data_IF_184851866695
#
_entry.id   IF_184851866695
#
_cell.length_a   1.000
_cell.length_b   1.000
_cell.length_c   1.000
_cell.angle_alpha   90.00
_cell.angle_beta   90.00
_cell.angle_gamma   90.00
#
_symmetry.space_group_name_H-M   'P 1'
#
loop_
_entity.id
_entity.type
_entity.pdbx_description
1 polymer ?
#
# COMPACT_ATOMS: atom_id res chain seq x y z
N UNK A 1 -2.77 -18.42 -9.62
CA UNK A 1 -2.38 -17.07 -9.43
C UNK A 1 -2.00 -16.28 -10.57
N UNK A 2 -2.25 -15.34 -10.35
CA UNK A 2 -1.78 -14.48 -11.41
C UNK A 2 -0.71 -13.86 -11.09
N UNK A 3 0.05 -13.77 -11.81
CA UNK A 3 2.08 -13.19 -12.09
C UNK A 3 2.29 -12.05 -11.30
N UNK A 4 2.46 -11.70 -10.32
CA UNK A 4 2.38 -10.47 -9.47
C UNK A 4 3.95 -9.52 -10.33
N UNK A 5 4.25 -9.73 -11.25
CA UNK A 5 5.17 -9.49 -12.40
C UNK A 5 4.44 -8.89 -13.39
N UNK A 6 3.08 -9.76 -14.00
CA UNK A 6 3.25 -9.94 -15.42
C UNK A 6 2.80 -8.12 -16.07
N UNK A 7 2.11 -6.98 -15.26
CA UNK A 7 2.93 -6.00 -15.89
C UNK A 7 3.70 -5.78 -15.80
N UNK A 8 5.31 -5.60 -14.98
CA UNK A 8 6.35 -5.55 -15.65
C UNK A 8 7.15 -5.87 -16.16
N UNK A 9 6.60 -7.79 -16.88
CA UNK A 9 7.22 -8.19 -17.77
C UNK A 9 6.80 -7.61 -19.08
N UNK A 10 5.67 -7.46 -18.84
CA UNK A 10 5.02 -6.49 -20.38
C UNK A 10 5.86 -5.51 -21.22
N UNK A 11 5.99 -4.32 -19.73
CA UNK A 11 6.63 -3.26 -19.78
C UNK A 11 8.11 -3.86 -20.20
N UNK A 12 8.78 -4.16 -19.84
CA UNK A 12 10.17 -4.88 -20.31
C UNK A 12 10.10 -5.59 -21.99
N UNK A 13 9.33 -6.16 -22.58
CA UNK A 13 8.76 -6.71 -23.41
C UNK A 13 8.55 -5.91 -24.70
N UNK A 14 7.71 -4.40 -24.57
CA UNK A 14 7.52 -3.67 -25.16
C UNK A 14 8.64 -2.45 -24.95
N UNK A 15 9.90 -2.60 -24.45
CA UNK A 15 10.95 -1.89 -24.47
C UNK A 15 10.94 -0.60 -23.65
N UNK A 16 9.91 -0.45 -22.69
CA UNK A 16 9.44 0.38 -21.53
C UNK A 16 10.32 0.27 -20.50
N UNK A 17 10.82 -0.66 -20.18
CA UNK A 17 11.71 -0.97 -19.24
C UNK A 17 13.22 -1.81 -19.48
N UNK A 18 14.45 -1.06 -19.47
CA UNK A 18 15.18 -1.41 -20.13
C UNK A 18 16.48 -2.86 -19.17
N UNK A 19 16.59 -3.73 -19.97
CA UNK A 19 17.16 -5.19 -19.31
C UNK A 19 18.14 -5.16 -17.96
N UNK A 20 18.77 -4.00 -17.78
CA UNK A 20 19.73 -3.72 -16.57
C UNK A 20 18.53 -3.67 -15.17
N UNK A 21 17.63 -2.53 -15.32
CA UNK A 21 16.37 -2.36 -14.91
C UNK A 21 15.40 -3.63 -14.32
N UNK A 22 15.49 -4.07 -15.39
CA UNK A 22 14.14 -5.67 -15.17
C UNK A 22 15.22 -6.50 -15.09
N UNK A 23 16.41 -6.90 -15.03
CA UNK A 23 17.16 -8.09 -13.92
C UNK A 23 17.46 -7.85 -12.69
N UNK A 24 17.57 -6.77 -12.54
CA UNK A 24 17.78 -6.08 -11.17
C UNK A 24 16.47 -6.50 -10.45
N UNK A 25 15.26 -6.04 -11.07
CA UNK A 25 14.11 -5.79 -10.53
C UNK A 25 13.97 -7.47 -9.83
N UNK A 26 13.37 -8.56 -11.15
CA UNK A 26 13.59 -9.73 -11.78
C UNK A 26 14.44 -10.12 -9.70
N UNK A 27 15.60 -10.23 -9.91
CA UNK A 27 16.41 -10.41 -9.33
C UNK A 27 16.30 -9.89 -7.59
N UNK A 28 15.83 -8.97 -7.44
CA UNK A 28 15.23 -8.44 -6.13
C UNK A 28 13.82 -9.30 -5.69
N UNK A 29 13.04 -9.37 -6.91
CA UNK A 29 11.66 -9.63 -6.25
C UNK A 29 11.55 -10.46 -5.37
N UNK A 30 12.76 -11.18 -5.14
CA UNK A 30 12.53 -12.55 -3.67
C UNK A 30 12.13 -11.97 -2.63
N UNK A 31 12.78 -10.41 -2.04
CA UNK A 31 12.77 -9.77 -1.18
C UNK A 31 11.37 -9.35 -0.55
N UNK A 32 10.59 -8.91 -1.60
CA UNK A 32 9.02 -8.55 -1.70
C UNK A 32 8.48 -9.36 -0.88
N UNK A 33 8.59 -11.17 -1.99
CA UNK A 33 7.55 -11.93 -1.77
C UNK A 33 8.34 -12.77 -0.02
N UNK A 34 9.46 -12.01 0.39
CA UNK A 34 9.90 -13.14 1.53
C UNK A 34 9.27 -11.74 2.54
N UNK A 35 9.05 -10.34 2.01
CA UNK A 35 7.95 -9.69 3.34
C UNK A 35 6.51 -9.53 3.22
N UNK A 36 6.07 -10.18 2.12
CA UNK A 36 4.31 -10.81 1.82
C UNK A 36 4.68 -11.90 3.06
N UNK A 37 5.20 -12.97 2.73
CA UNK A 37 5.24 -14.19 3.93
C UNK A 37 5.04 -13.67 4.91
N UNK A 38 6.49 -13.17 5.28
CA UNK A 38 6.59 -12.38 7.04
C UNK A 38 5.35 -11.70 7.44
N UNK A 39 4.60 -11.10 7.07
CA UNK A 39 3.23 -9.97 6.89
C UNK A 39 2.09 -11.22 7.42
N UNK A 40 1.78 -11.88 6.69
CA UNK A 40 1.45 -13.18 6.64
C UNK A 40 1.65 -14.03 7.65
N UNK A 41 2.40 -14.34 8.26
CA UNK A 41 3.17 -14.92 9.22
C UNK A 41 2.89 -14.08 10.79
N UNK A 42 3.05 -13.20 10.43
CA UNK A 42 3.39 -12.20 11.87
C UNK A 42 1.57 -11.64 12.11
N UNK A 43 0.51 -11.90 10.95
CA UNK A 43 -0.75 -11.33 11.01
C UNK A 43 -1.57 -12.16 11.49
N UNK A 44 -1.34 -13.39 10.38
CA UNK A 44 -2.20 -14.94 10.73
C UNK A 44 -3.48 -14.43 9.52
N UNK A 45 -2.93 -13.27 8.97
CA UNK A 45 -4.15 -12.97 8.16
C UNK A 45 -3.40 -12.95 6.65
N UNK A 46 -3.94 -13.84 5.45
CA UNK A 46 -3.70 -13.48 4.09
C UNK A 46 -3.10 -12.33 3.38
N UNK A 47 -2.10 -11.47 2.86
CA UNK A 47 -1.89 -10.50 2.19
C UNK A 47 -2.92 -10.34 0.86
N UNK A 48 -3.26 -9.37 0.75
CA UNK A 48 -4.27 -8.77 -0.09
C UNK A 48 -3.68 -9.43 -1.57
N UNK A 49 -4.13 -9.12 -2.86
CA UNK A 49 -3.22 -9.18 -3.98
C UNK A 49 -2.29 -8.33 -4.54
N UNK A 50 -1.16 -8.92 -4.19
CA UNK A 50 0.07 -7.57 -4.70
C UNK A 50 0.64 -7.38 -6.12
N UNK A 51 1.02 -6.46 -7.08
CA UNK A 51 1.68 -6.61 -8.21
C UNK A 51 2.55 -5.56 -8.21
N UNK A 52 3.63 -6.09 -9.63
CA UNK A 52 4.32 -4.71 -9.57
C UNK A 52 4.14 -3.43 -10.43
N UNK A 53 4.07 -2.23 -10.23
CA UNK A 53 3.81 -1.76 -11.29
C UNK A 53 5.07 -1.15 -11.68
N UNK A 54 5.11 -1.21 -13.64
CA UNK A 54 6.95 -0.19 -14.26
C UNK A 54 6.87 1.11 -13.99
N UNK A 55 6.31 1.58 -13.17
CA UNK A 55 6.72 3.22 -13.17
C UNK A 55 6.89 3.34 -11.57
N UNK A 56 7.38 4.84 -11.55
CA UNK A 56 6.97 5.12 -10.68
C UNK A 56 5.64 6.48 -10.07
N UNK A 57 5.17 5.98 -8.90
CA UNK A 57 4.20 6.90 -8.97
C UNK A 57 4.33 7.82 -7.88
N UNK A 58 3.49 9.25 -8.72
CA UNK A 58 4.32 10.29 -8.17
C UNK A 58 2.51 11.06 -7.68
N UNK A 59 2.73 11.67 -6.57
CA UNK A 59 1.35 12.62 -6.08
C UNK A 59 1.95 14.42 -6.64
N UNK A 60 1.35 14.37 -7.00
CA UNK A 60 0.98 16.29 -7.90
C UNK A 60 0.63 17.38 -6.54
N UNK A 61 0.56 17.77 -5.31
CA UNK A 61 -0.25 18.26 -4.47
C UNK A 61 -1.44 19.31 -5.36
N UNK A 62 -0.68 20.05 -6.44
CA UNK A 62 -0.85 21.17 -7.15
C UNK A 62 -0.50 20.77 -9.01
N UNK A 63 -1.31 20.82 -9.95
CA UNK A 63 -0.48 21.38 -11.35
C UNK A 63 0.68 22.09 -11.59
N UNK A 64 0.60 23.33 -10.29
CA UNK A 64 1.54 24.47 -10.60
C UNK A 64 2.81 24.65 -9.51
N UNK A 65 2.47 22.93 -8.52
CA UNK A 65 3.67 22.89 -7.40
C UNK A 65 4.65 22.03 -7.99
N UNK A 66 5.82 22.76 -8.03
CA UNK A 66 7.11 21.58 -8.39
C UNK A 66 7.33 20.18 -6.84
N UNK A 67 6.74 20.26 -5.55
CA UNK A 67 6.73 19.58 -4.91
C UNK A 67 6.09 18.29 -5.40
N UNK A 68 6.36 17.48 -5.02
CA UNK A 68 5.74 16.07 -5.18
C UNK A 68 6.04 15.08 -4.54
N UNK A 69 5.36 13.82 -4.03
CA UNK A 69 5.61 12.94 -3.51
C UNK A 69 5.65 11.77 -4.07
N UNK A 70 6.37 10.79 -3.61
CA UNK A 70 6.40 9.25 -3.67
C UNK A 70 5.87 8.62 -3.42
N UNK A 71 5.30 7.73 -4.29
CA UNK A 71 4.56 6.69 -3.70
C UNK A 71 5.25 4.89 -4.04
N UNK A 72 5.55 4.70 -3.17
CA UNK A 72 6.24 3.51 -3.34
C UNK A 72 5.43 2.51 -3.56
N UNK A 73 4.07 2.72 -2.86
CA UNK A 73 3.26 1.30 -3.12
C UNK A 73 1.37 1.98 -2.58
N UNK A 74 1.06 1.30 -2.67
CA UNK A 74 -0.75 1.97 -2.94
C UNK A 74 -1.28 1.25 -2.53
N UNK A 75 -2.49 1.00 -1.80
CA UNK A 75 -3.74 -0.12 -1.38
C UNK A 75 -5.00 0.99 -2.42
N UNK A 76 -5.17 -0.15 -3.06
CA UNK A 76 -6.39 0.29 -4.31
C UNK A 76 -7.48 -0.66 -4.19
N UNK A 77 -8.70 0.31 -3.70
CA UNK A 77 -9.76 -0.98 -4.01
C UNK A 77 -10.17 -0.40 -5.46
N UNK A 78 -10.47 -2.22 -6.10
CA UNK A 78 -10.83 -2.07 -7.42
C UNK A 78 -11.61 -3.17 -7.60
N UNK A 79 -13.26 -2.46 -8.40
CA UNK A 79 -14.12 -3.69 -8.35
C UNK A 79 -14.59 -3.59 -9.97
N UNK A 80 -14.31 -5.16 -10.42
CA UNK A 80 -13.63 -5.87 -11.30
C UNK A 80 -15.10 -6.86 -11.73
N UNK A 81 -15.84 -7.10 -12.70
CA UNK A 81 -16.89 -7.83 -12.78
C UNK A 81 -17.91 -7.82 -11.62
N UNK A 82 -18.68 -6.68 -10.84
CA UNK A 82 -18.99 -6.53 -9.31
C UNK A 82 -18.68 -7.24 -8.30
N UNK A 83 -17.66 -7.72 -8.48
CA UNK A 83 -16.49 -8.17 -7.51
C UNK A 83 -15.62 -6.97 -6.75
N UNK A 84 -15.72 -6.50 -5.76
CA UNK A 84 -14.69 -5.21 -4.99
C UNK A 84 -13.42 -6.31 -4.69
N UNK A 85 -12.46 -6.00 -4.58
CA UNK A 85 -11.20 -6.71 -4.42
C UNK A 85 -10.10 -5.36 -3.90
N UNK A 86 -9.33 -5.74 -2.61
CA UNK A 86 -8.59 -4.39 -2.58
C UNK A 86 -6.92 -5.49 -3.29
N UNK A 87 -6.23 -4.54 -3.58
CA UNK A 87 -4.86 -4.99 -4.23
C UNK A 87 -4.12 -4.08 -3.77
N UNK A 88 -2.71 -4.50 -3.86
CA UNK A 88 -1.17 -3.64 -2.86
C UNK A 88 -0.65 -3.71 -4.74
N UNK A 89 -0.65 -2.10 -5.08
CA UNK A 89 0.95 -2.18 -6.11
C UNK A 89 1.67 -2.02 -5.15
N UNK A 90 2.74 -2.23 -6.17
CA UNK A 90 4.50 -1.98 -5.58
C UNK A 90 4.82 -1.59 -6.92
N UNK A 91 5.38 -0.32 -6.49
CA UNK A 91 6.24 0.27 -7.70
C UNK A 91 7.39 -0.73 -7.83
N UNK A 92 8.11 -0.81 -9.08
CA UNK A 92 9.28 -1.08 -9.50
C UNK A 92 10.46 -0.54 -8.74
N UNK A 93 10.38 0.55 -8.54
CA UNK A 93 11.71 1.63 -8.15
C UNK A 93 11.90 0.71 -6.65
N UNK A 94 10.72 0.57 -5.99
CA UNK A 94 11.23 0.31 -4.60
C UNK A 94 11.49 -1.54 -4.66
N UNK A 95 11.01 -1.90 -5.25
CA UNK A 95 11.98 -3.72 -5.31
C UNK A 95 13.52 -3.39 -6.04
N UNK A 96 13.52 -2.77 -6.98
CA UNK A 96 15.09 -2.51 -7.27
C UNK A 96 15.86 -1.42 -6.63
N UNK A 97 15.47 -0.52 -5.91
CA UNK A 97 16.32 -0.22 -5.07
C UNK A 97 16.14 -0.43 -3.39
N UNK A 98 15.37 -0.25 -2.90
CA UNK A 98 14.86 -0.05 -1.39
C UNK A 98 15.50 -1.39 -0.67
N UNK A 99 15.97 -1.06 0.36
CA UNK A 99 16.83 -2.00 1.16
C UNK A 99 15.60 -2.98 1.74
N UNK A 100 16.04 -4.03 2.33
CA UNK A 100 14.76 -5.36 2.71
C UNK A 100 13.94 -4.57 3.75
N UNK A 101 14.45 -3.94 4.83
CA UNK A 101 13.97 -3.55 6.09
C UNK A 101 13.23 -2.31 5.44
N UNK A 102 13.15 -1.66 4.40
CA UNK A 102 12.33 -0.52 3.69
C UNK A 102 11.34 -1.02 3.19
N UNK A 103 11.22 -2.26 2.34
CA UNK A 103 10.56 -2.83 1.67
C UNK A 103 9.24 -3.53 2.28
N UNK A 104 10.14 -4.25 3.56
CA UNK A 104 9.19 -4.74 4.70
C UNK A 104 8.18 -4.02 5.32
N UNK A 105 9.14 -2.74 5.61
CA UNK A 105 8.00 -1.95 6.26
C UNK A 105 6.96 -1.39 5.60
N UNK A 106 7.27 -0.64 4.00
CA UNK A 106 6.25 -0.21 3.42
C UNK A 106 5.10 -1.02 2.85
N UNK A 107 5.45 -2.72 2.67
CA UNK A 107 4.16 -3.51 2.47
C UNK A 107 3.45 -3.68 4.15
N UNK A 108 3.86 -3.74 5.14
CA UNK A 108 3.10 -3.55 6.08
C UNK A 108 2.74 -3.08 6.81
N UNK A 109 2.80 -1.33 6.13
CA UNK A 109 2.08 -0.14 6.44
C UNK A 109 1.02 -0.16 5.43
N UNK A 110 1.05 -0.52 4.22
CA UNK A 110 -0.14 -0.88 3.04
C UNK A 110 -1.10 -1.95 3.57
N UNK A 111 -0.02 -2.90 4.11
CA UNK A 111 -1.41 -4.06 4.81
C UNK A 111 -2.43 -3.21 5.97
N UNK A 112 -1.29 -2.13 6.46
CA UNK A 112 -2.41 -1.82 8.09
C UNK A 112 -3.52 -0.79 6.82
N UNK A 113 -3.34 0.08 6.24
CA UNK A 113 -4.28 0.39 4.85
C UNK A 113 -5.09 -0.71 4.49
N UNK A 114 -4.79 -1.67 4.01
CA UNK A 114 -5.31 -2.62 3.60
C UNK A 114 -6.81 -3.05 5.17
N UNK A 115 -6.19 -3.29 6.04
CA UNK A 115 -7.23 -3.57 7.06
C UNK A 115 -8.06 -3.01 7.67
N UNK A 116 -7.76 -1.80 7.48
CA UNK A 116 -8.43 -0.07 7.64
C UNK A 116 -9.70 0.33 6.92
N UNK A 117 -9.35 -0.11 5.63
CA UNK A 117 -10.31 -0.17 4.52
C UNK A 117 -11.44 -1.44 4.53
N UNK A 118 -10.67 -2.46 4.69
CA UNK A 118 -11.98 -3.65 4.90
C UNK A 118 -12.72 -3.44 6.48
N UNK A 119 -12.47 -2.91 7.30
CA UNK A 119 -13.04 -2.66 8.61
C UNK A 119 -13.84 -1.21 8.30
N UNK A 120 -13.92 -0.50 7.11
CA UNK A 120 -15.15 0.80 6.93
C UNK A 120 -15.73 0.34 6.04
N UNK A 121 -15.29 -0.49 5.31
CA UNK A 121 -16.31 -1.28 4.00
C UNK A 121 -17.33 -2.09 4.86
N UNK A 122 -16.76 -3.16 6.26
CA UNK A 122 -17.64 -4.12 6.94
C UNK A 122 -18.75 -2.98 7.84
N UNK A 123 -18.26 -1.81 8.40
CA UNK A 123 -19.22 -1.38 8.67
C UNK A 123 -20.25 -0.68 8.31
N UNK A 124 -20.04 0.10 6.78
CA UNK A 124 -20.49 1.04 5.89
C UNK A 124 -20.39 2.03 6.22
N UNK A 125 -19.42 2.52 7.01
CA UNK A 125 -18.40 4.08 7.27
C UNK A 125 -18.13 4.66 5.79
N UNK A 126 -18.01 4.14 5.12
CA UNK A 126 -17.64 4.86 3.51
C UNK A 126 -18.94 5.63 3.66
N UNK A 127 -20.38 5.06 3.83
CA UNK A 127 -21.46 5.35 3.21
C UNK A 127 -22.33 6.78 3.73
N UNK A 128 -21.75 7.14 4.54
CA UNK A 128 -21.88 8.01 5.76
C UNK A 128 -21.21 9.53 5.89
N UNK A 129 -19.77 9.38 5.44
CA UNK A 129 -18.66 10.34 4.80
C UNK A 129 -18.92 11.23 3.92
N UNK A 130 -19.82 11.78 3.91
CA UNK A 130 -20.24 12.48 2.14
C UNK A 130 -19.90 11.78 0.79
N UNK A 131 -21.13 12.25 0.12
CA UNK A 131 -21.42 11.78 -1.44
C UNK A 131 -20.45 12.51 -2.01
N UNK A 132 -19.27 12.76 -1.15
CA UNK A 132 -17.88 13.90 -2.09
C UNK A 132 -16.70 13.12 -1.67
N UNK A 133 -15.81 12.73 -2.55
CA UNK A 133 -14.20 13.35 -2.17
C UNK A 133 -13.54 12.53 -1.33
N UNK A 134 -12.21 12.07 -1.87
CA UNK A 134 -11.42 11.07 -1.06
C UNK A 134 -11.38 9.98 -0.53
N UNK A 135 -11.09 8.70 -0.41
CA UNK A 135 -11.16 7.66 0.03
C UNK A 135 -9.01 7.98 -0.09
N UNK A 136 -8.95 8.22 -0.80
CA UNK A 136 -7.01 8.65 -0.69
C UNK A 136 -6.22 9.56 -0.17
N UNK A 137 -7.47 10.53 -0.03
CA UNK A 137 -6.22 11.69 0.70
C UNK A 137 -6.40 11.57 2.31
N UNK A 138 -7.79 10.69 3.03
CA UNK A 138 -8.21 10.43 4.29
C UNK A 138 -7.10 9.22 4.53
N UNK A 139 -6.58 8.20 3.31
CA UNK A 139 -5.50 7.27 3.66
C UNK A 139 -4.25 7.92 4.38
N UNK A 140 -3.25 9.07 3.46
CA UNK A 140 -2.32 9.67 3.78
C UNK A 140 -2.15 10.66 5.07
N UNK A 141 -3.39 11.28 5.14
CA UNK A 141 -3.27 12.04 6.11
C UNK A 141 -3.24 11.80 7.71
N UNK A 142 -3.82 10.44 8.01
CA UNK A 142 -4.29 10.02 9.29
C UNK A 142 -3.84 8.84 9.84
N UNK A 143 -2.51 8.84 10.32
CA UNK A 143 -2.02 7.58 10.74
C UNK A 143 -2.36 7.50 12.29
N UNK A 144 -3.16 8.19 12.63
CA UNK A 144 -4.08 8.26 14.10
C UNK A 144 -5.58 7.45 13.80
N UNK A 145 -5.66 6.94 12.45
CA UNK A 145 -7.12 5.90 12.42
C UNK A 145 -6.19 4.60 12.22
N UNK A 146 -4.93 3.85 11.47
CA UNK A 146 -4.40 2.72 11.54
C UNK A 146 -4.45 1.90 13.02
N UNK A 147 -5.18 0.59 12.62
CA UNK A 147 -4.73 -0.28 13.34
C UNK A 147 -3.19 0.08 13.91
N UNK A 148 -3.24 -0.10 15.19
CA UNK A 148 -1.88 -0.41 16.36
C UNK A 148 -0.69 -1.31 15.20
N UNK A 149 0.30 -1.26 15.13
CA UNK A 149 1.02 -2.19 14.34
C UNK A 149 1.60 -2.84 15.68
N UNK A 150 1.66 -3.01 16.84
CA UNK A 150 1.99 -3.96 17.52
C UNK A 150 0.83 -4.81 18.36
N UNK A 151 -0.44 -4.29 17.67
CA UNK A 151 -1.73 -5.38 17.81
C UNK A 151 -1.87 -6.59 16.64
N UNK A 152 -1.44 -6.24 15.20
CA UNK A 152 -1.02 -6.66 14.02
C UNK A 152 -0.03 -7.81 13.85
N UNK A 153 0.69 -6.69 14.33
CA UNK A 153 2.15 -8.08 14.33
C UNK A 153 2.94 -8.45 15.29
N UNK A 154 2.94 -9.82 15.28
CA UNK A 154 3.68 -10.24 16.28
C UNK A 154 5.46 -10.37 16.04
N UNK A 155 5.41 -9.93 14.84
CA UNK A 155 7.31 -9.96 14.64
C UNK A 155 8.02 -8.46 15.17
N UNK A 156 8.89 -8.74 15.94
CA UNK A 156 9.25 -7.28 16.92
C UNK A 156 10.36 -6.88 16.25
N UNK A 157 11.09 -7.24 14.90
CA UNK A 157 11.96 -6.75 13.86
C UNK A 157 10.97 -5.89 12.70
N UNK A 158 9.79 -6.62 12.36
CA UNK A 158 9.05 -5.98 11.64
C UNK A 158 8.32 -4.68 12.05
N UNK A 159 8.01 -5.18 13.20
CA UNK A 159 7.51 -3.89 14.35
C UNK A 159 8.93 -2.53 14.33
N UNK A 160 9.64 -3.11 14.52
CA UNK A 160 11.16 -1.89 14.41
C UNK A 160 11.18 -1.03 13.37
N UNK A 161 10.99 -2.19 11.97
CA UNK A 161 10.76 -1.28 10.60
C UNK A 161 10.07 -0.55 10.73
N UNK A 162 8.45 -0.66 11.31
CA UNK A 162 7.91 0.55 10.90
C UNK A 162 7.66 1.69 11.51
N UNK A 163 8.01 1.26 13.14
CA UNK A 163 7.94 2.55 14.19
C UNK A 163 9.20 3.21 13.62
N UNK A 164 10.51 2.85 13.36
CA UNK A 164 11.34 3.62 12.50
C UNK A 164 11.60 4.56 11.48
N UNK A 165 10.83 3.83 10.33
CA UNK A 165 10.56 4.39 9.00
C UNK A 165 9.14 5.01 8.96
N UNK A 166 8.13 4.90 9.69
CA UNK A 166 6.57 5.50 9.63
C UNK A 166 6.64 6.62 11.37
N UNK A 167 7.32 7.67 11.66
CA UNK A 167 6.98 8.25 12.77
C UNK A 167 6.03 9.20 12.85
N UNK A 168 6.07 9.91 11.48
CA UNK A 168 5.13 11.04 10.94
C UNK A 168 4.94 10.80 9.33
N UNK A 169 5.02 10.22 8.80
CA UNK A 169 4.95 9.61 7.57
C UNK A 169 6.17 8.85 6.88
N UNK A 170 6.38 7.99 6.07
CA UNK A 170 7.49 7.59 5.54
C UNK A 170 8.72 8.63 4.62
N UNK A 171 9.73 8.06 5.49
CA UNK A 171 10.69 8.99 4.81
C UNK A 171 11.92 8.09 4.69
N UNK A 172 12.03 8.32 3.44
CA UNK A 172 13.77 6.87 3.42
C UNK A 172 14.75 8.01 2.19
N UNK A 173 15.41 9.08 2.57
CA UNK A 173 16.44 9.71 1.57
C UNK A 173 17.31 8.86 0.60
N UNK A 174 17.59 7.82 1.11
CA UNK A 174 18.27 7.14 0.44
C UNK A 174 17.55 6.08 -0.81
N UNK A 175 16.46 6.09 -0.44
CA UNK A 175 15.70 4.92 -1.48
C UNK A 175 15.33 6.20 -2.29
N UNK A 176 14.78 7.81 -2.27
CA UNK A 176 14.97 8.56 -2.77
C UNK A 176 16.02 9.01 -3.76
N UNK A 177 16.78 9.12 -3.60
CA UNK A 177 18.25 9.29 -4.21
C UNK A 177 18.42 8.48 -5.00
N UNK A 178 18.21 6.91 -4.41
CA UNK A 178 18.64 6.11 -5.76
C UNK A 178 17.76 6.43 -6.90
N UNK A 179 16.33 6.64 -6.69
CA UNK A 179 15.51 6.42 -6.67
C UNK A 179 15.43 7.70 -8.09
N UNK A 180 15.52 9.24 -7.88
CA UNK A 180 15.93 10.05 -8.77
C UNK A 180 17.05 9.58 -9.62
N UNK A 181 17.98 9.09 -9.21
CA UNK A 181 19.19 8.57 -9.92
C UNK A 181 19.30 7.67 -11.11
N UNK A 182 18.59 6.70 -10.36
CA UNK A 182 18.32 5.51 -11.27
C UNK A 182 17.02 5.07 -12.04
N UNK A 183 16.50 5.82 -11.82
CA UNK A 183 15.08 6.20 -12.62
C UNK A 183 14.33 7.70 -12.94
N UNK A 184 14.24 8.38 -12.16
CA UNK A 184 13.87 10.00 -12.73
C UNK A 184 14.97 10.33 -13.53
N UNK A 185 16.17 10.10 -13.34
CA UNK A 185 16.87 11.24 -14.06
C UNK A 185 17.59 10.00 -15.20
N UNK A 186 17.25 9.38 -15.65
CA UNK A 186 17.18 8.27 -16.66
C UNK A 186 16.04 7.92 -17.54
N UNK A 187 14.66 8.89 -17.13
CA UNK A 187 13.35 8.96 -17.83
C UNK A 187 12.59 7.99 -17.84
N UNK A 188 13.17 6.62 -16.59
CA UNK A 188 11.74 5.88 -16.79
C UNK A 188 11.00 6.05 -16.24
N UNK A 189 9.46 5.12 -16.46
CA UNK A 189 7.86 6.02 -16.62
C UNK A 189 7.64 6.11 -15.31
N UNK A 190 6.91 7.49 -15.27
CA UNK A 190 6.49 8.17 -14.37
C UNK A 190 5.32 7.81 -14.26
N UNK A 191 4.35 7.37 -13.02
CA UNK A 191 2.62 7.81 -13.03
C UNK A 191 2.21 8.99 -12.33
N UNK A 192 1.98 9.90 -13.06
CA UNK A 192 1.11 11.10 -11.89
C UNK A 192 0.06 10.94 -11.80
N UNK A 193 -0.26 11.17 -10.20
CA UNK A 193 -2.05 10.85 -9.40
C UNK A 193 -1.73 12.58 -8.93
N UNK A 194 -2.88 12.54 -9.29
CA UNK A 194 -3.80 14.15 -8.53
C UNK A 194 -4.28 13.38 -7.09
N UNK A 195 -4.01 14.28 -5.95
CA UNK A 195 -4.55 13.91 -4.83
C UNK A 195 -5.90 14.45 -4.86
N UNK A 196 -6.38 16.02 -5.43
CA UNK A 196 -7.47 15.65 -5.32
C UNK A 196 -8.74 14.76 -6.58
N UNK A 197 -8.21 14.22 -7.60
CA UNK A 197 -9.05 13.20 -8.50
C UNK A 197 -8.89 11.87 -8.18
N UNK A 198 -8.51 11.60 -6.91
CA UNK A 198 -8.28 10.24 -7.02
C UNK A 198 -9.48 9.46 -5.66
N UNK A 199 -11.06 9.95 -6.52
CA UNK A 199 -12.11 9.58 -5.84
C UNK A 199 -12.19 8.21 -6.85
N UNK A 200 -12.27 7.41 -6.11
CA UNK A 200 -12.55 5.96 -6.19
C UNK A 200 -13.90 6.11 -5.74
N UNK A 201 -15.22 6.38 -6.65
CA UNK A 201 -16.18 6.52 -5.86
C UNK A 201 -16.94 5.15 -6.13
N UNK A 202 -16.60 4.83 -4.78
CA UNK A 202 -17.30 3.01 -4.94
C UNK A 202 -18.78 3.52 -5.09
N UNK A 203 -19.70 2.93 -6.34
CA UNK A 203 -21.12 3.20 -6.11
C UNK A 203 -21.65 1.99 -4.71
N UNK A 204 -22.60 2.92 -4.32
CA UNK A 204 -22.98 1.97 -3.06
C UNK A 204 -23.94 0.71 -3.60
N UNK A 205 -23.94 0.43 -4.58
CA UNK A 205 -24.75 -1.04 -5.12
C UNK A 205 -23.49 -1.67 -4.89
N UNK A 206 -22.33 -1.51 -5.75
CA UNK A 206 -21.33 -2.07 -5.43
C UNK A 206 -20.48 -3.02 -4.02
N UNK A 207 -21.11 -1.72 -3.04
CA UNK A 207 -20.47 -1.83 -1.50
C UNK A 207 -21.81 -3.03 -1.10
N UNK A 208 -22.88 -2.78 -1.17
CA UNK A 208 -23.58 -3.64 -0.59
C UNK A 208 -23.79 -5.22 -1.05
N UNK A 209 -23.34 -5.39 -2.48
CA UNK A 209 -22.96 -6.59 -2.85
C UNK A 209 -21.50 -7.60 -2.66
N UNK A 210 -20.68 -6.50 -2.00
CA UNK A 210 -19.40 -7.26 -1.02
C UNK A 210 -19.97 -8.06 -0.14
N UNK A 211 -19.19 -9.68 -0.68
CA UNK A 211 -19.56 -10.09 0.10
C UNK A 211 -17.87 -10.79 0.78
N UNK A 212 -17.68 -9.98 2.09
CA UNK A 212 -16.71 -10.47 2.92
C UNK A 212 -16.80 -11.43 3.93
N UNK A 213 -15.21 -12.32 3.92
CA UNK A 213 -15.56 -13.69 4.69
C UNK A 213 -15.72 -13.88 6.34
N UNK A 214 -17.29 -13.75 6.97
CA UNK A 214 -17.00 -13.41 8.07
C UNK A 214 -15.91 -14.07 9.18
N UNK A 215 -15.53 -15.11 8.68
CA UNK A 215 -14.39 -15.08 10.14
C UNK A 215 -13.13 -13.91 9.65
N UNK A 216 -13.36 -13.43 8.40
CA UNK A 216 -12.23 -12.24 8.55
C UNK A 216 -12.26 -11.28 9.30
N UNK A 217 -13.69 -10.60 9.19
CA UNK A 217 -14.64 -10.15 9.97
C UNK A 217 -14.88 -10.02 10.89
N UNK A 218 -14.80 -11.21 11.89
CA UNK A 218 -14.59 -11.02 13.16
C UNK A 218 -13.18 -11.19 13.56
N UNK A 219 -12.16 -11.79 12.80
CA UNK A 219 -10.82 -10.86 12.93
C UNK A 219 -11.00 -9.43 12.92
N UNK A 220 -11.37 -9.09 11.69
CA UNK A 220 -10.89 -7.44 12.46
C UNK A 220 -11.45 -7.29 13.33
N UNK A 221 -12.56 -7.54 13.41
CA UNK A 221 -13.17 -6.73 14.97
C UNK A 221 -12.21 -6.78 15.94
N UNK A 222 -11.86 -8.54 16.25
CA UNK A 222 -10.80 -8.43 17.66
C UNK A 222 -9.71 -7.78 17.47
N UNK A 223 -9.37 -7.12 16.11
CA UNK A 223 -8.27 -6.36 16.00
C UNK A 223 -8.43 -4.66 16.59
N UNK A 224 -9.19 -4.52 16.14
CA UNK A 224 -10.29 -3.09 16.37
C UNK A 224 -10.14 -2.74 17.77
N UNK A 225 -10.62 -3.65 18.63
CA UNK A 225 -11.30 -3.88 20.02
C UNK A 225 -9.80 -3.74 20.62
N UNK A 226 -8.77 -4.37 20.34
CA UNK A 226 -7.47 -4.30 20.77
C UNK A 226 -6.84 -3.23 20.65
N UNK A 227 -6.74 -2.72 19.37
CA UNK A 227 -6.33 -1.51 18.87
C UNK A 227 -6.50 -0.13 20.21
N UNK A 228 -7.95 -0.26 20.07
CA UNK A 228 -8.76 0.93 21.06
C UNK A 228 -8.40 0.77 22.40
N UNK A 229 -8.40 -0.76 23.07
CA UNK A 229 -7.69 0.05 24.45
C UNK A 229 -6.23 -0.20 24.36
N UNK A 230 -5.27 -0.51 23.76
CA UNK A 230 -4.44 0.03 23.15
C UNK A 230 -4.04 1.40 23.10
N UNK A 231 -4.48 2.29 22.77
CA UNK A 231 -5.06 3.59 22.61
C UNK A 231 -5.46 4.73 23.66
N UNK A 232 -5.89 4.34 24.08
CA UNK A 232 -6.91 4.24 25.46
C UNK A 232 -5.62 4.15 26.91
N UNK A 233 -5.13 3.40 26.80
CA UNK A 233 -4.03 3.04 28.02
C UNK A 233 -2.20 4.28 27.60
N UNK A 234 -2.58 4.72 26.42
CA UNK A 234 -1.65 6.08 26.07
C UNK A 234 -2.32 7.05 26.56
N UNK A 235 -3.24 7.74 26.66
CA UNK A 235 -3.73 8.88 26.96
C UNK A 235 -4.22 8.92 28.52
N UNK A 236 -3.90 7.81 29.31
CA UNK A 236 -3.68 7.71 30.61
C UNK A 236 -1.99 7.39 31.37
#
# INVERSE_FOLDING_TARGET
>A
MLDPLVRFKDAHSKGIIPDDVYELTIKRFPITVAGINRIEKASGIRYPVAYVEPSLVISTPNPNSYEYGILFARTIPVVFEDKFQVVIQISAPLVAYGLKGTIHAILAHEFLHFLELIRKISKMELLSDEISGNLFENVYSDETRLFEPRVVFKDRTLLNHITKKFPAGFRDYKLEDKVTKFWIDRNLPKTNISLDSNTVKLPADALSKIKLDPSFISKIEQLEEKSSKVRKKKLY
#
